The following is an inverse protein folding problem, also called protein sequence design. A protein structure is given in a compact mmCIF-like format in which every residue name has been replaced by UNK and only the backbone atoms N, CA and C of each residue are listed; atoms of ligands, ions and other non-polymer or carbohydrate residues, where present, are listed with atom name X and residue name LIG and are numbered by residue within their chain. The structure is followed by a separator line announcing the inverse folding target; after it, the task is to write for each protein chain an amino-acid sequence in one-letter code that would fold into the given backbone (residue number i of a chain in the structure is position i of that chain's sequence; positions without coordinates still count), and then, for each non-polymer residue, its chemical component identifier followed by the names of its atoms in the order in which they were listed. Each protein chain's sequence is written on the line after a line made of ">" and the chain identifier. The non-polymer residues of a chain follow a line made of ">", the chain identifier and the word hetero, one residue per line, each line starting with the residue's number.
data_IF_508679752913
#
_entry.id   IF_508679752913
#
_cell.length_a   1.000
_cell.length_b   1.000
_cell.length_c   1.000
_cell.angle_alpha   90.00
_cell.angle_beta   90.00
_cell.angle_gamma   90.00
#
_symmetry.space_group_name_H-M   'P 1'
#
loop_
_entity.id
_entity.type
_entity.pdbx_description
1 polymer ?
#
# COMPACT_ATOMS: atom_id res chain seq x y z
N UNK A 1 30.09 6.15 7.54
CA UNK A 1 28.92 6.32 7.05
C UNK A 1 28.45 4.78 6.21
N UNK A 2 27.27 4.59 6.76
CA UNK A 2 27.20 2.83 6.09
C UNK A 2 26.77 3.45 4.53
N UNK A 3 27.03 3.22 3.16
CA UNK A 3 26.11 3.49 1.93
C UNK A 3 25.06 2.80 1.86
N UNK A 4 24.19 3.74 0.97
CA UNK A 4 22.93 3.03 0.73
C UNK A 4 22.89 2.07 -0.41
N UNK A 5 22.49 0.68 -0.29
CA UNK A 5 22.48 -0.12 -1.24
C UNK A 5 22.04 -0.32 -1.98
N UNK A 6 21.80 -0.18 -3.47
CA UNK A 6 20.55 -0.70 -4.10
C UNK A 6 20.23 -1.88 -3.93
N UNK A 7 18.64 -2.26 -3.74
CA UNK A 7 18.55 -4.02 -3.60
C UNK A 7 18.49 -4.15 -5.13
N UNK A 8 16.95 -3.83 -4.99
CA UNK A 8 16.27 -3.88 -6.65
C UNK A 8 15.79 -2.76 -7.34
N UNK A 9 15.34 -2.91 -8.56
CA UNK A 9 14.49 -2.18 -9.56
C UNK A 9 13.20 -2.64 -10.00
N UNK A 10 12.35 -1.66 -10.63
CA UNK A 10 11.14 -2.29 -10.77
C UNK A 10 10.61 -1.13 -11.53
N UNK A 11 10.02 -1.70 -12.65
CA UNK A 11 8.81 -1.02 -13.25
C UNK A 11 7.51 -0.58 -13.13
N UNK A 12 6.92 0.17 -12.86
CA UNK A 12 6.06 0.87 -12.88
C UNK A 12 4.68 1.35 -13.89
N UNK A 13 3.79 0.86 -14.42
CA UNK A 13 3.01 0.45 -15.19
C UNK A 13 2.67 1.97 -15.56
N UNK A 14 2.92 2.70 -16.45
CA UNK A 14 3.11 4.09 -17.48
C UNK A 14 3.64 5.02 -16.51
N UNK A 15 4.67 4.41 -15.72
CA UNK A 15 6.04 5.72 -15.26
C UNK A 15 6.83 5.73 -16.23
N UNK A 16 7.87 6.74 -16.61
CA UNK A 16 8.71 6.89 -17.40
C UNK A 16 10.42 6.13 -16.28
N UNK A 17 10.17 6.46 -15.21
CA UNK A 17 11.10 6.15 -14.10
C UNK A 17 10.91 4.57 -13.85
N UNK A 18 11.78 4.27 -12.88
CA UNK A 18 11.62 3.30 -11.99
C UNK A 18 11.48 3.27 -11.05
N UNK A 19 10.96 2.38 -10.08
CA UNK A 19 10.87 2.22 -8.70
C UNK A 19 11.89 1.50 -8.07
N UNK A 20 13.43 1.80 -7.35
CA UNK A 20 14.21 1.32 -6.63
C UNK A 20 14.37 1.12 -4.87
N UNK A 21 14.20 -0.02 -4.61
CA UNK A 21 14.20 0.02 -3.06
C UNK A 21 16.03 -0.25 -2.91
N UNK A 22 16.36 0.34 -1.84
CA UNK A 22 17.55 0.62 -1.65
C UNK A 22 17.78 0.35 0.22
N UNK A 23 18.71 -0.14 0.92
CA UNK A 23 18.76 -0.68 2.13
C UNK A 23 20.08 0.03 2.62
N UNK A 24 20.49 0.74 3.67
CA UNK A 24 21.51 0.76 4.33
C UNK A 24 20.95 0.38 5.86
N UNK A 25 22.06 -0.39 6.45
CA UNK A 25 21.75 -1.90 7.70
C UNK A 25 20.26 -1.72 8.10
N UNK A 26 19.76 -1.50 8.61
CA UNK A 26 18.00 -1.96 8.71
C UNK A 26 17.11 -1.13 8.39
N UNK A 27 17.65 0.13 7.52
CA UNK A 27 16.97 1.07 6.80
C UNK A 27 16.31 0.94 5.62
N UNK A 28 15.71 0.79 4.91
CA UNK A 28 15.14 0.74 3.47
C UNK A 28 14.52 1.93 2.89
N UNK A 29 14.55 2.11 1.66
CA UNK A 29 14.57 3.60 1.21
C UNK A 29 12.93 3.23 -0.22
N UNK A 30 12.01 3.05 -0.73
CA UNK A 30 11.85 3.13 -1.71
C UNK A 30 12.33 4.37 -2.62
N UNK A 31 12.41 4.70 -4.13
CA UNK A 31 12.93 5.87 -4.57
C UNK A 31 12.01 5.33 -6.06
N UNK A 32 11.88 6.92 -6.48
CA UNK A 32 11.27 7.11 -8.39
C UNK A 32 12.21 8.22 -8.66
N UNK A 33 12.99 8.01 -9.90
CA UNK A 33 14.18 8.63 -10.45
C UNK A 33 15.04 8.48 -9.57
N UNK A 34 15.22 10.14 -8.37
CA UNK A 34 16.38 10.29 -7.64
C UNK A 34 15.04 10.89 -6.18
N UNK A 35 13.89 10.49 -6.52
CA UNK A 35 13.37 11.12 -5.09
C UNK A 35 12.81 10.03 -4.36
N UNK A 36 13.07 10.43 -3.08
CA UNK A 36 12.22 9.16 -1.82
C UNK A 36 11.10 8.97 -1.86
N UNK A 37 10.61 8.33 -1.96
CA UNK A 37 8.92 8.25 -1.99
C UNK A 37 8.40 8.01 -0.35
N UNK A 38 8.88 6.78 0.03
CA UNK A 38 9.17 6.65 1.67
C UNK A 38 10.21 5.75 1.88
N UNK A 39 10.56 5.49 3.29
CA UNK A 39 11.24 4.85 4.23
C UNK A 39 10.87 4.13 5.10
N UNK A 40 11.64 3.02 5.49
CA UNK A 40 10.76 1.89 6.83
C UNK A 40 10.95 2.84 8.05
N UNK A 41 11.37 3.88 8.56
CA UNK A 41 11.42 4.51 9.70
C UNK A 41 10.33 5.32 9.92
N UNK A 42 9.68 6.09 8.90
CA UNK A 42 8.65 7.08 8.97
C UNK A 42 7.40 6.67 8.52
N UNK A 43 6.58 5.82 9.19
CA UNK A 43 5.32 5.43 8.33
C UNK A 43 3.85 5.49 9.57
N UNK A 44 3.80 6.79 10.47
CA UNK A 44 2.55 7.23 11.01
C UNK A 44 1.60 8.10 10.20
N UNK A 45 1.94 8.24 8.97
CA UNK A 45 0.34 8.49 7.97
C UNK A 45 -0.56 7.13 7.67
N UNK A 46 0.49 6.09 7.75
CA UNK A 46 0.14 4.52 7.10
C UNK A 46 -1.06 4.38 8.47
N UNK A 47 -0.65 3.92 9.70
CA UNK A 47 -0.65 3.61 10.51
C UNK A 47 -2.06 4.48 11.24
N UNK A 48 -2.34 5.81 11.13
CA UNK A 48 -3.21 7.15 11.38
C UNK A 48 -4.22 6.66 9.30
N UNK A 49 -4.01 6.43 8.59
CA UNK A 49 -5.04 5.95 7.82
C UNK A 49 -5.91 5.12 7.99
N UNK A 50 -4.94 3.60 8.29
CA UNK A 50 -5.66 2.80 8.99
C UNK A 50 -6.94 2.83 10.22
N UNK A 51 -6.32 3.43 11.06
CA UNK A 51 -6.95 3.94 12.32
C UNK A 51 -8.40 4.54 12.01
N UNK A 52 -8.18 5.39 10.96
CA UNK A 52 -9.18 6.31 10.98
C UNK A 52 -10.38 5.23 10.26
N UNK A 53 -10.05 4.88 9.23
CA UNK A 53 -11.07 3.99 8.60
C UNK A 53 -11.63 2.43 9.59
N UNK A 54 -10.73 2.32 10.10
CA UNK A 54 -11.18 0.92 11.43
C UNK A 54 -11.77 1.32 12.39
N UNK A 55 -11.94 2.69 12.51
CA UNK A 55 -12.20 3.36 13.57
C UNK A 55 -14.37 3.43 13.44
N UNK A 56 -14.31 3.18 12.28
CA UNK A 56 -15.71 3.59 11.33
C UNK A 56 -15.96 2.08 11.47
N UNK A 57 -15.54 1.07 10.53
CA UNK A 57 -15.95 -0.18 10.17
C UNK A 57 -15.48 -1.73 11.05
N UNK A 58 -14.06 -1.60 11.96
CA UNK A 58 -13.96 -2.87 12.42
C UNK A 58 -14.56 -3.29 13.59
N UNK A 59 -15.89 -3.02 13.91
CA UNK A 59 -16.72 -3.86 15.11
C UNK A 59 -18.12 -4.50 13.88
N UNK A 60 -17.60 -4.37 12.19
CA UNK A 60 -18.73 -5.04 11.43
C UNK A 60 -18.72 -6.12 11.45
N UNK A 61 -19.56 -7.04 11.54
CA UNK A 61 -18.85 -8.46 10.99
C UNK A 61 -18.89 -8.32 9.50
N UNK A 62 -17.79 -9.70 9.16
CA UNK A 62 -17.21 -10.00 7.71
C UNK A 62 -17.12 -8.87 7.12
N UNK A 63 -15.90 -7.51 7.86
CA UNK A 63 -15.85 -6.38 7.86
C UNK A 63 -14.77 -6.51 5.94
N UNK A 64 -15.03 -5.75 5.09
CA UNK A 64 -14.22 -6.23 3.93
C UNK A 64 -13.32 -4.73 3.61
N UNK A 65 -12.27 -4.35 3.15
CA UNK A 65 -11.35 -3.38 3.34
C UNK A 65 -10.83 -3.82 1.68
N UNK A 66 -10.57 -2.70 1.28
CA UNK A 66 -10.01 -2.54 0.31
C UNK A 66 -8.90 -1.71 0.32
N UNK A 67 -7.36 -1.78 -0.21
CA UNK A 67 -6.01 -0.81 0.53
C UNK A 67 -5.82 -0.90 -1.32
N UNK A 68 -5.57 0.60 -1.70
CA UNK A 68 -4.76 0.69 -2.96
C UNK A 68 -3.12 1.16 -2.40
N UNK A 69 -2.28 0.33 -2.98
CA UNK A 69 -1.08 0.46 -2.98
C UNK A 69 -0.75 -0.72 -2.03
N UNK A 70 0.15 -1.30 -2.24
CA UNK A 70 0.86 -2.11 -0.86
C UNK A 70 2.10 -1.19 0.02
N UNK A 71 3.05 -0.43 -1.06
CA UNK A 71 4.20 0.34 -0.50
C UNK A 71 4.91 -0.89 0.74
N UNK A 72 5.21 0.13 1.75
CA UNK A 72 6.30 -1.36 2.69
C UNK A 72 5.40 -2.01 3.77
N UNK A 73 4.08 -1.95 3.21
CA UNK A 73 2.95 -3.02 4.20
C UNK A 73 2.50 -2.18 5.51
N UNK A 74 3.45 -1.29 5.97
CA UNK A 74 2.40 -1.35 7.48
C UNK A 74 0.77 -0.57 7.14
N UNK A 75 0.21 0.15 6.36
CA UNK A 75 -1.06 0.44 6.15
C UNK A 75 -1.97 -0.95 6.64
N UNK A 76 -1.55 -2.28 6.14
CA UNK A 76 -2.51 -3.32 5.65
C UNK A 76 -1.97 -3.82 7.09
N UNK A 77 -0.39 -3.74 7.61
CA UNK A 77 -0.18 -4.13 8.88
C UNK A 77 -0.76 -3.80 10.11
N UNK A 78 -1.75 -2.16 9.97
CA UNK A 78 -2.30 -1.34 10.91
C UNK A 78 -3.67 -1.97 11.05
N UNK A 79 -4.04 -2.01 9.78
CA UNK A 79 -5.88 -2.61 9.44
C UNK A 79 -5.24 -3.86 10.49
N UNK A 80 -4.98 -4.81 9.70
CA UNK A 80 -5.16 -6.14 10.55
C UNK A 80 -4.67 -6.35 11.93
N UNK A 81 -4.26 -5.14 12.60
CA UNK A 81 -4.16 -4.90 14.34
C UNK A 81 -4.95 -4.53 14.76
N UNK A 82 -6.10 -3.75 13.91
CA UNK A 82 -7.52 -3.30 14.74
C UNK A 82 -8.47 -4.16 13.80
N UNK A 83 -8.54 -4.85 12.80
CA UNK A 83 -9.93 -5.65 12.12
C UNK A 83 -10.02 -7.25 12.80
N UNK A 84 -11.32 -7.70 13.13
CA UNK A 84 -11.52 -9.03 13.68
C UNK A 84 -11.34 -9.94 13.19
N UNK A 85 -11.02 -11.19 13.30
CA UNK A 85 -10.64 -12.26 12.60
C UNK A 85 -11.35 -12.90 11.20
N UNK A 86 -12.53 -12.38 11.28
CA UNK A 86 -13.86 -12.80 10.07
C UNK A 86 -13.90 -11.35 9.43
N UNK A 87 -12.67 -10.49 9.25
CA UNK A 87 -12.56 -9.59 8.38
C UNK A 87 -11.65 -10.40 6.93
N UNK A 88 -11.97 -9.25 6.51
CA UNK A 88 -10.84 -9.10 5.00
C UNK A 88 -10.15 -8.27 4.30
N UNK A 89 -9.05 -8.31 4.02
CA UNK A 89 -8.42 -6.98 3.59
C UNK A 89 -8.03 -7.34 1.87
N UNK A 90 -8.32 -6.82 0.99
CA UNK A 90 -7.58 -6.86 -0.30
C UNK A 90 -6.59 -6.08 -0.77
N UNK A 91 -5.79 -5.73 -0.73
CA UNK A 91 -4.47 -5.06 -1.17
C UNK A 91 -4.49 -5.40 -2.65
N UNK A 92 -5.11 -4.01 -3.78
CA UNK A 92 -4.93 -3.58 -5.15
C UNK A 92 -3.19 -3.29 -5.30
N UNK A 93 -2.32 -3.68 -5.51
CA UNK A 93 -1.31 -3.25 -5.90
C UNK A 93 -0.90 -3.24 -7.39
N UNK A 94 0.16 -2.41 -8.14
CA UNK A 94 0.27 -2.83 -9.27
C UNK A 94 1.52 -3.06 -10.32
N UNK A 95 2.15 -2.97 -9.03
CA UNK A 95 3.81 -3.31 -9.17
C UNK A 95 4.72 -4.53 -8.59
N UNK A 96 4.29 -5.66 -9.49
CA UNK A 96 4.80 -7.30 -8.97
C UNK A 96 6.08 -7.55 -8.33
N UNK A 97 7.13 -6.37 -8.06
CA UNK A 97 7.98 -6.63 -7.22
C UNK A 97 8.08 -6.00 -5.55
N UNK A 98 6.85 -5.07 -5.59
CA UNK A 98 6.17 -4.62 -4.27
C UNK A 98 5.99 -5.30 -3.68
N UNK A 99 5.15 -6.65 -4.18
CA UNK A 99 4.32 -7.72 -3.52
C UNK A 99 6.03 -8.46 -3.33
N UNK A 100 6.84 -8.96 -4.33
CA UNK A 100 7.41 -9.72 -3.71
C UNK A 100 8.72 -9.22 -2.94
N UNK A 101 9.03 -8.10 -2.69
CA UNK A 101 9.30 -6.74 -1.38
C UNK A 101 8.80 -7.53 -0.26
N UNK A 102 7.53 -7.32 0.18
CA UNK A 102 6.63 -7.44 1.59
C UNK A 102 6.20 -8.80 1.47
N UNK A 103 6.74 -9.97 0.36
CA UNK A 103 6.88 -11.46 1.05
C UNK A 103 8.63 -11.68 1.48
N UNK A 104 9.07 -10.63 0.60
CA UNK A 104 11.36 -10.98 0.83
C UNK A 104 11.53 -10.01 2.15
N UNK A 105 12.00 -9.17 1.42
CA UNK A 105 13.31 -8.30 2.09
C UNK A 105 12.49 -7.50 3.09
N UNK A 106 11.20 -6.80 3.09
CA UNK A 106 10.35 -6.15 3.66
C UNK A 106 9.56 -7.18 4.52
N UNK A 107 9.06 -8.02 4.52
CA UNK A 107 8.32 -8.80 5.46
C UNK A 107 8.40 -8.34 6.79
N UNK A 108 9.46 -8.69 7.62
CA UNK A 108 9.56 -8.01 8.81
C UNK A 108 9.36 -6.91 8.95
N UNK A 109 9.86 -5.69 8.57
CA UNK A 109 9.93 -4.60 9.13
C UNK A 109 8.02 -4.14 9.33
N UNK A 110 6.89 -4.52 9.12
CA UNK A 110 5.32 -4.51 9.03
C UNK A 110 4.97 -5.33 9.74
N UNK A 111 5.76 -6.89 10.54
CA UNK A 111 5.69 -7.81 10.93
C UNK A 111 4.71 -8.85 10.27
N UNK A 112 5.40 -9.25 8.63
CA UNK A 112 4.66 -9.73 7.98
C UNK A 112 3.01 -10.16 7.48
N UNK A 113 2.33 -8.83 6.71
CA UNK A 113 1.21 -8.72 7.23
C UNK A 113 0.48 -9.41 5.97
N UNK A 114 1.72 -10.10 4.79
CA UNK A 114 0.77 -11.05 4.02
C UNK A 114 0.88 -12.11 4.00
N UNK A 115 1.28 -12.62 5.13
CA UNK A 115 1.08 -13.98 5.87
C UNK A 115 -0.20 -14.44 6.53
N UNK A 116 -1.52 -13.13 7.23
CA UNK A 116 -2.45 -12.89 7.79
C UNK A 116 -3.56 -13.88 6.94
N UNK A 117 -4.23 -14.55 7.42
CA UNK A 117 -5.01 -15.11 6.08
C UNK A 117 -6.07 -14.76 6.19
N UNK A 118 -6.59 -13.24 6.69
CA UNK A 118 -7.69 -12.25 6.38
C UNK A 118 -6.91 -11.12 4.73
N UNK A 119 -5.82 -11.17 4.96
CA UNK A 119 -5.23 -10.38 3.78
C UNK A 119 -4.62 -11.30 2.67
N UNK A 120 -5.69 -10.72 1.40
CA UNK A 120 -5.10 -10.67 0.04
C UNK A 120 -4.42 -9.59 -0.58
N UNK A 121 -3.78 -10.22 -1.69
CA UNK A 121 -2.78 -8.73 -2.55
C UNK A 121 -3.64 -10.04 -4.52
N UNK A 122 -3.78 -8.56 -5.10
CA UNK A 122 -4.40 -8.86 -6.35
C UNK A 122 -3.79 -7.75 -7.11
N UNK A 123 -2.65 -8.25 -8.20
CA UNK A 123 -2.10 -7.30 -9.11
C UNK A 123 -3.04 -6.61 -9.90
N UNK A 124 -3.37 -5.62 -9.74
CA UNK A 124 -4.18 -4.79 -10.54
C UNK A 124 -4.28 -3.55 -10.12
N UNK A 125 -4.87 -2.29 -10.88
CA UNK A 125 -4.88 -1.27 -10.78
C UNK A 125 -6.50 -0.93 -9.84
N UNK A 126 -6.32 -0.58 -8.33
CA UNK A 126 -7.19 0.06 -7.44
C UNK A 126 -8.11 0.49 -8.19
N UNK A 127 -8.17 1.61 -9.06
CA UNK A 127 -9.47 2.59 -9.74
C UNK A 127 -10.10 0.91 -10.48
N UNK A 128 -9.62 0.17 -11.09
CA UNK A 128 -10.74 -0.96 -11.85
C UNK A 128 -11.45 -1.45 -10.85
N UNK A 129 -10.84 -1.87 -10.13
CA UNK A 129 -11.21 -2.72 -9.03
C UNK A 129 -12.88 -2.15 -8.31
N UNK A 130 -12.42 -0.78 -7.64
CA UNK A 130 -13.70 0.03 -7.42
C UNK A 130 -14.67 0.11 -8.62
N UNK A 131 -14.77 0.34 -9.85
CA UNK A 131 -15.45 0.28 -11.10
C UNK A 131 -16.15 -1.07 -11.21
N UNK A 132 -14.67 -1.92 -11.04
CA UNK A 132 -16.12 -3.57 -11.46
C UNK A 132 -16.70 -4.24 -10.45
N UNK A 133 -16.02 -3.73 -9.12
CA UNK A 133 -16.69 -4.16 -7.77
C UNK A 133 -17.57 -3.36 -7.30
N UNK A 134 -18.88 -3.48 -7.12
CA UNK A 134 -19.82 -2.32 -6.69
C UNK A 134 -20.21 -2.79 -5.31
N UNK A 135 -20.15 -2.18 -4.31
CA UNK A 135 -20.97 -2.57 -3.21
C UNK A 135 -20.06 -3.83 -2.64
N UNK A 136 -18.57 -3.33 -2.69
CA UNK A 136 -17.98 -5.00 -2.34
C UNK A 136 -17.05 -4.51 -0.95
N UNK A 137 -16.73 -3.44 -0.64
CA UNK A 137 -16.37 -2.93 0.68
C UNK A 137 -16.62 -1.88 1.46
N UNK A 138 -16.51 -2.32 3.09
CA UNK A 138 -17.32 -1.19 3.78
C UNK A 138 -16.34 0.24 3.79
N UNK A 139 -14.85 -0.27 3.47
CA UNK A 139 -13.98 1.00 3.26
C UNK A 139 -12.79 0.80 2.19
N UNK A 140 -12.65 2.16 1.48
CA UNK A 140 -11.18 1.66 0.76
C UNK A 140 -10.72 2.88 1.87
N UNK A 141 -9.17 2.33 1.66
CA UNK A 141 -8.04 3.35 2.14
C UNK A 141 -7.19 3.72 0.80
N UNK A 142 -6.89 4.61 0.23
CA UNK A 142 -6.16 4.88 -0.52
C UNK A 142 -4.98 5.54 -0.54
N UNK A 143 -3.34 4.57 -0.53
CA UNK A 143 -2.16 5.35 -0.44
C UNK A 143 -1.45 5.45 -1.30
N UNK A 144 -1.80 5.60 -2.81
CA UNK A 144 -1.33 5.61 -3.76
C UNK A 144 -0.36 6.80 -4.55
N UNK A 145 -0.10 8.01 -3.83
CA UNK A 145 0.36 9.28 -4.36
C UNK A 145 1.47 9.69 -3.77
N UNK A 146 2.23 8.48 -3.59
CA UNK A 146 4.10 8.84 -3.05
C UNK A 146 5.11 9.11 -4.36
N UNK A 147 4.23 9.75 -5.40
CA UNK A 147 5.18 10.12 -6.39
C UNK A 147 6.03 11.85 -5.64
N UNK A 148 6.91 12.20 -6.84
CA UNK A 148 7.85 13.40 -7.21
C UNK A 148 6.98 14.34 -6.87
N UNK A 149 5.70 14.71 -7.40
CA UNK A 149 5.30 15.68 -7.67
C UNK A 149 3.87 15.98 -6.55
N UNK A 150 3.83 14.91 -5.54
CA UNK A 150 3.06 15.34 -4.30
C UNK A 150 1.83 15.89 -4.74
N UNK A 151 1.32 15.43 -6.07
CA UNK A 151 -0.38 15.44 -7.09
C UNK A 151 -0.32 14.61 -7.46
N UNK A 152 -1.96 14.07 -6.87
CA UNK A 152 -2.22 12.58 -7.78
C UNK A 152 -2.11 12.83 -8.72
N UNK A 153 -1.72 11.74 -9.41
CA UNK A 153 -1.76 11.37 -11.45
C UNK A 153 -2.57 12.02 -11.85
N UNK A 154 -3.08 13.34 -12.31
CA UNK A 154 -4.53 13.87 -13.31
C UNK A 154 -5.25 12.74 -13.05
N UNK A 155 -4.91 11.45 -13.86
CA UNK A 155 -5.53 10.20 -14.39
C UNK A 155 -5.95 9.61 -12.48
N UNK A 156 -5.78 10.26 -11.44
CA UNK A 156 -6.09 9.73 -10.84
C UNK A 156 -7.27 10.26 -9.90
N UNK A 157 -7.51 11.55 -9.94
CA UNK A 157 -8.32 12.74 -9.28
C UNK A 157 -9.35 12.30 -9.16
N UNK A 158 -10.14 11.48 -10.29
CA UNK A 158 -11.41 11.36 -10.03
C UNK A 158 -11.34 10.31 -9.23
N UNK A 159 -10.76 9.50 -8.36
CA UNK A 159 -11.26 8.68 -7.56
C UNK A 159 -11.26 9.12 -5.96
N UNK A 160 -11.26 10.54 -5.90
CA UNK A 160 -11.22 11.50 -4.93
C UNK A 160 -12.60 11.96 -4.90
N UNK A 161 -13.53 11.78 -5.73
CA UNK A 161 -14.71 12.55 -6.02
C UNK A 161 -15.57 11.64 -5.88
N UNK A 162 -16.97 11.99 -5.50
CA UNK A 162 -17.99 11.18 -5.35
C UNK A 162 -18.20 10.17 -6.42
N UNK A 163 -18.09 10.82 -8.04
CA UNK A 163 -18.13 9.42 -9.05
C UNK A 163 -16.97 8.08 -8.65
N UNK A 164 -15.77 8.39 -8.05
CA UNK A 164 -15.10 7.44 -7.67
C UNK A 164 -15.45 6.53 -6.34
N UNK A 165 -16.41 6.90 -5.93
CA UNK A 165 -16.92 5.80 -4.95
C UNK A 165 -18.28 5.80 -4.91
#
# INVERSE_FOLDING_TARGET
>A
MIAWELIDCAEIPGATEQLRLYRRDQEYSMRLGGTELMTSRVHGSEDALADLACDRVADRPDCRLLIGGLGMGYTLAAALRRLKGDARVLVAELVPAVIAWNRGVLAELAGRPLEDPRALVELSDVAALIRTRRQAFDAVLLDVDNGPEGSTRPRNNWLYTAAGL
#
